data_IF_182550332991
#
_entry.id   IF_182550332991
#
_cell.length_a   1.000
_cell.length_b   1.000
_cell.length_c   1.000
_cell.angle_alpha   90.00
_cell.angle_beta   90.00
_cell.angle_gamma   90.00
#
_symmetry.space_group_name_H-M   'P 1'
#
loop_
_entity.id
_entity.type
_entity.pdbx_description
1 polymer ?
#
# COMPACT_ATOMS: atom_id res chain seq x y z
N UNK A 1 21.03 -11.94 27.58
CA UNK A 1 19.61 -13.03 27.53
C UNK A 1 18.50 -12.58 28.16
N UNK A 2 17.85 -11.50 29.07
CA UNK A 2 16.77 -10.95 29.26
C UNK A 2 16.18 -10.13 28.34
N UNK A 3 17.09 -9.63 28.02
CA UNK A 3 16.58 -8.11 26.91
C UNK A 3 16.52 -8.96 25.52
N UNK A 4 17.02 -9.71 25.05
CA UNK A 4 16.91 -10.49 23.58
C UNK A 4 15.55 -10.93 24.15
N UNK A 5 15.20 -11.90 24.77
CA UNK A 5 13.79 -12.47 25.14
C UNK A 5 12.66 -10.98 25.35
N UNK A 6 13.05 -9.94 26.23
CA UNK A 6 11.32 -8.93 25.65
C UNK A 6 12.04 -8.44 24.48
N UNK A 7 12.27 -8.07 23.65
CA UNK A 7 12.89 -7.50 22.61
C UNK A 7 11.79 -8.52 21.46
N UNK A 8 11.90 -9.70 21.29
CA UNK A 8 11.17 -10.58 20.94
C UNK A 8 9.66 -10.66 21.00
N UNK A 9 9.03 -10.78 22.47
CA UNK A 9 8.33 -10.22 22.90
C UNK A 9 7.38 -9.05 22.68
N UNK A 10 7.92 -7.84 22.59
CA UNK A 10 7.74 -6.58 22.07
C UNK A 10 7.51 -6.76 20.57
N UNK A 11 8.53 -7.58 19.71
CA UNK A 11 8.45 -7.03 17.97
C UNK A 11 7.13 -8.43 18.44
N UNK A 12 7.13 -9.20 18.67
CA UNK A 12 6.01 -10.57 18.37
C UNK A 12 4.45 -9.13 18.65
N UNK A 13 4.13 -8.86 19.84
CA UNK A 13 3.69 -8.32 20.56
C UNK A 13 2.81 -6.97 19.54
N UNK A 14 3.81 -5.85 19.18
CA UNK A 14 3.77 -4.65 18.00
C UNK A 14 3.69 -5.64 16.66
N UNK A 15 3.41 -7.00 16.02
CA UNK A 15 3.32 -7.12 15.14
C UNK A 15 1.84 -7.74 15.27
N UNK A 16 1.32 -8.19 16.35
CA UNK A 16 -0.31 -8.83 17.04
C UNK A 16 -1.12 -7.35 16.45
N UNK A 17 -0.53 -6.50 17.72
CA UNK A 17 -1.27 -5.38 17.73
C UNK A 17 -1.45 -4.48 15.86
N UNK A 18 -0.89 -4.58 15.12
CA UNK A 18 -0.47 -3.76 13.61
C UNK A 18 -1.77 -4.63 12.84
N UNK A 19 -1.62 -6.14 13.15
CA UNK A 19 -2.78 -6.82 12.01
C UNK A 19 -4.05 -6.71 13.20
N UNK A 20 -4.15 -6.49 14.37
CA UNK A 20 -5.71 -6.62 14.69
C UNK A 20 -5.81 -4.63 14.18
N UNK A 21 -5.56 -3.99 13.74
CA UNK A 21 -6.01 -2.59 13.65
C UNK A 21 -5.97 -2.44 12.04
N UNK A 22 -5.48 -3.47 11.49
CA UNK A 22 -6.26 -3.65 9.67
C UNK A 22 -6.95 -2.88 9.05
N UNK A 23 -7.01 -1.69 8.57
CA UNK A 23 -8.59 -1.17 7.67
C UNK A 23 -8.92 -1.30 6.42
N UNK A 24 -7.78 -1.81 5.79
CA UNK A 24 -8.65 -2.78 4.39
C UNK A 24 -7.26 -3.39 4.11
N UNK A 25 -8.61 -4.39 3.15
CA UNK A 25 -7.64 -5.77 2.59
C UNK A 25 -8.05 -5.66 0.98
N UNK A 26 -7.42 -5.05 0.60
CA UNK A 26 -7.75 -4.72 -0.87
C UNK A 26 -7.62 -6.27 -1.83
N UNK A 27 -8.58 -6.65 -2.64
CA UNK A 27 -8.38 -8.14 -3.35
C UNK A 27 -7.13 -8.18 -4.35
N UNK A 28 -6.86 -6.87 -4.73
CA UNK A 28 -5.40 -6.40 -5.61
C UNK A 28 -5.04 -5.03 -4.93
N UNK A 29 -4.04 -4.91 -5.48
CA UNK A 29 -2.75 -3.60 -4.69
C UNK A 29 -2.17 -3.21 -5.97
N UNK A 30 -1.88 -2.39 -5.75
CA UNK A 30 -0.41 -1.82 -6.34
C UNK A 30 0.30 -0.66 -5.18
N UNK A 31 1.85 -0.34 -5.49
CA UNK A 31 2.54 0.91 -5.08
C UNK A 31 2.81 1.39 -6.31
N UNK A 32 2.63 2.67 -6.07
CA UNK A 32 2.39 3.91 -6.90
C UNK A 32 3.40 4.61 -6.34
N UNK A 33 4.15 5.46 -7.33
CA UNK A 33 5.40 6.31 -7.05
C UNK A 33 4.84 7.51 -7.83
N UNK A 34 4.86 8.92 -6.88
CA UNK A 34 4.18 9.87 -6.93
C UNK A 34 5.51 11.11 -7.23
N UNK A 35 5.68 11.45 -7.77
CA UNK A 35 6.56 12.97 -8.22
C UNK A 35 6.35 13.53 -9.04
N UNK A 36 6.91 14.84 -8.82
CA UNK A 36 6.35 16.23 -9.76
C UNK A 36 7.30 17.09 -9.38
N UNK A 37 7.53 18.37 -10.25
CA UNK A 37 8.40 19.57 -10.24
C UNK A 37 8.28 20.23 -8.70
N UNK A 38 6.72 20.68 -7.92
CA UNK A 38 6.67 21.07 -6.99
C UNK A 38 5.28 19.86 -6.08
N UNK A 39 6.02 18.67 -5.96
CA UNK A 39 5.43 17.84 -5.17
C UNK A 39 6.06 16.80 -5.01
N UNK A 40 6.11 16.58 -3.34
CA UNK A 40 7.77 15.90 -2.68
C UNK A 40 7.06 14.45 -3.31
N UNK A 41 8.07 13.71 -3.55
CA UNK A 41 8.19 11.91 -3.95
C UNK A 41 7.31 11.31 -2.60
N UNK A 42 6.42 10.90 -3.53
CA UNK A 42 5.25 9.64 -2.37
C UNK A 42 5.54 9.08 -3.11
N UNK A 43 5.16 7.91 -2.21
CA UNK A 43 4.49 6.10 -2.49
C UNK A 43 3.04 6.52 -1.79
N UNK A 44 2.27 5.52 -2.58
CA UNK A 44 0.71 5.21 -1.92
C UNK A 44 0.22 3.77 -2.31
N UNK A 45 -0.02 3.44 -1.66
CA UNK A 45 -1.07 1.99 -2.08
C UNK A 45 -2.40 2.79 -2.88
N UNK A 46 -2.20 1.82 -3.87
CA UNK A 46 -3.72 1.92 -4.66
C UNK A 46 -4.42 0.25 -4.53
N UNK A 47 -5.58 0.24 -3.83
CA UNK A 47 -6.04 -0.48 -3.55
C UNK A 47 -7.40 -0.77 -4.64
N UNK A 48 -8.24 -2.26 -4.69
CA UNK A 48 -9.40 -2.51 -5.88
C UNK A 48 -9.24 -3.87 -4.93
N UNK A 49 -11.25 -3.43 -4.84
CA UNK A 49 -12.22 -4.35 -4.45
C UNK A 49 -13.20 -5.00 -5.46
N UNK A 50 -13.31 -6.10 -5.41
CA UNK A 50 -14.49 -6.65 -6.71
C UNK A 50 -15.61 -6.83 -5.87
N UNK A 51 -16.62 -6.40 -6.53
CA UNK A 51 -17.67 -6.11 -5.54
C UNK A 51 -18.25 -7.79 -5.70
N UNK A 52 -18.13 -8.42 -6.01
CA UNK A 52 -19.03 -9.91 -6.08
C UNK A 52 -20.22 -9.84 -6.73
N UNK A 53 -20.87 -10.82 -6.21
CA UNK A 53 -22.46 -11.08 -7.01
C UNK A 53 -23.35 -10.19 -7.30
N UNK A 54 -23.43 -9.18 -5.97
CA UNK A 54 -24.57 -8.38 -5.45
C UNK A 54 -23.46 -6.76 -5.51
N UNK A 55 -21.98 -6.54 -5.18
CA UNK A 55 -21.73 -5.57 -5.22
C UNK A 55 -21.05 -4.50 -6.23
N UNK A 56 -20.63 -3.57 -6.18
CA UNK A 56 -20.03 -3.08 -7.50
C UNK A 56 -18.74 -2.70 -7.18
N UNK A 57 -17.67 -2.48 -8.38
CA UNK A 57 -16.60 -2.73 -8.01
C UNK A 57 -15.83 -1.26 -7.08
N UNK A 58 -15.06 -0.84 -6.54
CA UNK A 58 -14.55 0.12 -5.33
C UNK A 58 -13.05 -0.10 -5.88
N UNK A 59 -12.38 1.07 -5.55
CA UNK A 59 -10.84 1.76 -5.26
C UNK A 59 -10.58 2.29 -3.92
N UNK A 60 -9.87 2.56 -3.63
CA UNK A 60 -9.43 3.41 -2.66
C UNK A 60 -7.65 4.10 -2.62
N UNK A 61 -7.33 5.12 -2.73
CA UNK A 61 -5.59 5.49 -2.78
C UNK A 61 -5.41 5.88 -1.58
N UNK A 62 -4.67 5.39 -0.74
CA UNK A 62 -4.11 5.98 0.42
C UNK A 62 -3.23 7.47 0.63
N UNK A 63 -3.28 7.71 1.73
CA UNK A 63 -3.02 9.30 1.96
C UNK A 63 -1.17 9.40 1.50
N UNK A 64 -0.76 8.64 1.59
CA UNK A 64 0.41 8.29 1.25
C UNK A 64 1.26 6.95 2.60
N UNK A 65 2.07 6.32 2.22
CA UNK A 65 2.82 5.39 3.19
C UNK A 65 4.10 6.09 3.89
N UNK A 66 3.47 6.12 5.05
CA UNK A 66 4.56 6.47 6.40
C UNK A 66 5.53 5.17 6.84
N UNK A 67 4.76 4.28 6.79
CA UNK A 67 5.49 3.47 7.68
C UNK A 67 4.96 1.95 6.91
N UNK A 68 5.66 0.64 6.89
CA UNK A 68 6.19 -0.28 6.15
C UNK A 68 6.30 -1.79 7.10
N UNK A 69 5.53 -2.44 7.30
CA UNK A 69 5.70 -3.97 7.95
C UNK A 69 6.02 -5.37 6.89
N UNK A 70 6.80 -5.91 6.83
CA UNK A 70 6.78 -7.21 6.46
C UNK A 70 5.76 -8.17 7.66
N UNK A 71 5.09 -8.99 6.94
CA UNK A 71 4.73 -10.15 7.07
C UNK A 71 4.84 -11.33 6.61
N UNK A 72 5.03 -12.61 6.68
CA UNK A 72 4.99 -13.95 6.38
C UNK A 72 4.46 -14.26 5.22
N UNK A 73 3.19 -13.37 4.61
CA UNK A 73 2.46 -13.81 3.23
C UNK A 73 2.10 -12.24 2.67
N UNK A 74 2.71 -11.61 3.58
CA UNK A 74 1.76 -9.80 3.17
C UNK A 74 2.88 -8.83 3.51
N UNK A 75 2.58 -7.42 3.21
CA UNK A 75 2.91 -6.64 3.53
C UNK A 75 1.81 -5.62 4.38
N UNK A 76 2.34 -4.65 5.51
CA UNK A 76 1.54 -3.59 6.00
C UNK A 76 1.69 -2.36 5.92
N UNK A 77 1.11 -1.73 4.99
CA UNK A 77 0.89 0.12 5.09
C UNK A 77 0.39 0.88 5.62
N UNK A 78 1.34 1.50 6.90
CA UNK A 78 0.73 2.95 7.23
C UNK A 78 0.68 4.04 6.86
N UNK A 79 -0.43 4.80 6.21
CA UNK A 79 -0.75 6.16 6.07
C UNK A 79 -0.74 7.41 6.54
N UNK A 80 0.08 8.18 6.18
CA UNK A 80 -0.03 9.45 6.92
C UNK A 80 -1.23 10.04 7.56
N UNK A 81 -2.42 9.58 7.08
CA UNK A 81 -3.52 9.29 7.81
C UNK A 81 -4.04 8.34 8.95
N UNK A 82 -3.18 7.54 9.42
CA UNK A 82 -3.35 6.62 10.22
C UNK A 82 -3.73 5.00 9.89
N UNK A 83 -4.23 5.27 8.77
CA UNK A 83 -5.03 4.20 8.13
C UNK A 83 -4.22 2.94 7.83
N UNK A 84 -4.36 1.57 7.89
CA UNK A 84 -3.54 0.48 7.86
C UNK A 84 -4.09 0.05 6.69
N UNK A 85 -2.92 -0.24 5.00
CA UNK A 85 -3.84 -1.71 4.16
C UNK A 85 -2.87 -2.88 4.42
N UNK A 86 -3.37 -4.06 4.84
CA UNK A 86 -2.78 -4.95 4.38
C UNK A 86 -2.83 -5.64 2.48
N UNK A 87 -1.65 -5.85 2.28
CA UNK A 87 -1.36 -6.10 0.60
C UNK A 87 -1.04 -7.71 0.81
N UNK A 88 -1.92 -8.86 0.31
CA UNK A 88 -1.31 -9.72 0.19
C UNK A 88 -0.18 -10.14 -1.20
N UNK A 89 1.00 -10.57 -0.78
CA UNK A 89 1.81 -11.19 -2.05
C UNK A 89 1.79 -11.67 -3.06
N UNK A 90 0.28 -12.56 -2.89
CA UNK A 90 0.12 -13.08 -4.19
C UNK A 90 -1.30 -12.14 -4.65
N UNK A 91 -1.45 -11.28 -4.42
CA UNK A 91 -2.65 -10.42 -4.92
C UNK A 91 -2.08 -8.77 -5.56
N UNK A 92 -0.81 -9.01 -5.54
CA UNK A 92 0.21 -7.42 -6.24
C UNK A 92 -0.29 -7.81 -7.87
N UNK A 93 -0.70 -6.74 -8.06
CA UNK A 93 -0.66 -6.28 -9.53
C UNK A 93 -2.79 -5.63 -9.53
N UNK A 94 -3.60 -5.74 -11.09
CA UNK A 94 -4.50 -5.24 -11.36
C UNK A 94 -5.17 -6.34 -11.90
N UNK A 95 -6.55 -6.31 -12.06
CA UNK A 95 -7.49 -6.31 -13.14
C UNK A 95 -7.83 -5.51 -13.69
N UNK A 96 -8.72 -5.42 -15.14
CA UNK A 96 -9.35 -4.71 -15.94
C UNK A 96 -10.00 -3.51 -15.00
N UNK A 97 -10.86 -3.45 -14.15
CA UNK A 97 -11.30 -2.46 -13.95
C UNK A 97 -10.51 -1.56 -12.79
N UNK A 98 -9.53 -2.15 -12.27
CA UNK A 98 -8.22 -0.99 -11.29
C UNK A 98 -7.55 -0.45 -12.22
N UNK A 99 -7.01 -1.66 -13.22
CA UNK A 99 -5.78 -0.82 -14.32
C UNK A 99 -6.77 0.49 -14.72
N UNK A 100 -7.90 0.32 -15.40
CA UNK A 100 -8.66 1.35 -16.53
C UNK A 100 -9.13 2.39 -15.22
N UNK A 101 -9.14 2.36 -14.05
CA UNK A 101 -9.06 3.54 -13.44
C UNK A 101 -7.63 3.99 -12.61
N UNK A 102 -6.66 3.57 -12.83
CA UNK A 102 -5.30 3.65 -12.90
C UNK A 102 -4.67 4.36 -13.73
N UNK A 103 -4.71 3.97 -14.59
CA UNK A 103 -5.03 4.86 -16.35
C UNK A 103 -4.90 5.99 -16.26
N UNK A 104 -6.36 6.04 -15.74
CA UNK A 104 -6.75 7.78 -15.88
C UNK A 104 -6.50 8.12 -14.54
N UNK A 105 -5.82 8.04 -13.50
CA UNK A 105 -5.14 8.98 -13.00
C UNK A 105 -3.73 9.29 -13.45
N UNK A 106 -3.64 8.31 -13.61
CA UNK A 106 -2.07 8.30 -14.30
C UNK A 106 -1.96 9.53 -15.57
N UNK A 107 -2.69 9.37 -16.19
CA UNK A 107 -2.72 10.10 -17.42
C UNK A 107 -3.34 11.73 -16.76
N UNK A 108 -4.32 12.08 -16.06
CA UNK A 108 -4.54 13.36 -15.70
C UNK A 108 -3.30 13.87 -14.66
N UNK A 109 -2.48 13.20 -13.94
CA UNK A 109 -1.87 13.48 -13.74
C UNK A 109 -0.68 14.42 -14.24
N UNK A 110 -0.23 13.57 -15.33
CA UNK A 110 0.45 13.73 -16.68
C UNK A 110 -0.05 15.47 -16.75
N UNK A 111 -1.29 15.58 -17.30
CA UNK A 111 -1.61 16.60 -17.60
C UNK A 111 -1.54 17.97 -16.68
N UNK A 112 -1.13 17.84 -15.59
CA UNK A 112 -0.48 18.32 -14.91
C UNK A 112 0.70 18.39 -13.95
N UNK A 113 1.59 17.58 -14.57
CA UNK A 113 3.12 17.70 -14.79
C UNK A 113 3.56 17.08 -13.69
N UNK A 114 2.41 15.85 -13.00
CA UNK A 114 2.89 14.76 -12.46
C UNK A 114 3.15 13.47 -12.99
N UNK A 115 4.00 12.90 -12.42
CA UNK A 115 4.29 11.45 -12.98
C UNK A 115 3.44 10.52 -11.73
N UNK A 116 3.06 9.63 -12.27
CA UNK A 116 2.40 8.19 -11.18
C UNK A 116 3.23 7.34 -12.08
N UNK A 117 3.69 6.10 -11.32
CA UNK A 117 4.40 5.29 -11.47
C UNK A 117 3.92 4.53 -10.94
N UNK A 118 3.49 2.92 -11.26
CA UNK A 118 3.63 1.96 -10.85
C UNK A 118 4.74 0.94 -10.27
N UNK A 119 4.63 0.76 -9.32
CA UNK A 119 6.09 -0.40 -8.89
C UNK A 119 5.85 -1.50 -8.96
N UNK A 120 7.36 -2.14 -9.35
CA UNK A 120 7.45 -3.47 -9.73
C UNK A 120 6.96 -4.79 -8.33
N UNK A 121 6.38 -4.94 -8.85
CA UNK A 121 6.15 -6.13 -7.92
C UNK A 121 7.13 -6.90 -6.95
N UNK A 122 8.34 -7.00 -7.60
CA UNK A 122 9.48 -7.16 -6.72
C UNK A 122 10.49 -6.42 -5.55
N UNK A 123 9.63 -5.15 -5.72
CA UNK A 123 10.14 -4.26 -4.79
C UNK A 123 10.20 -4.77 -3.51
N UNK A 124 11.27 -4.31 -2.63
CA UNK A 124 11.55 -4.70 -1.55
C UNK A 124 11.08 -3.18 -0.73
N UNK A 125 9.72 -3.30 0.15
CA UNK A 125 9.29 -2.25 0.15
C UNK A 125 9.90 -1.50 1.72
N UNK A 126 10.57 -2.47 2.31
CA UNK A 126 11.47 -1.89 3.78
C UNK A 126 12.47 -0.72 2.82
N UNK A 127 13.11 -1.02 1.63
CA UNK A 127 14.15 -0.15 1.30
C UNK A 127 14.18 1.05 0.87
N UNK A 128 12.67 1.45 0.93
CA UNK A 128 12.46 2.60 0.34
C UNK A 128 12.20 3.97 1.14
N UNK A 129 12.65 5.34 0.74
CA UNK A 129 12.21 6.07 1.92
C UNK A 129 10.96 6.74 1.56
N UNK A 130 10.45 6.84 3.16
CA UNK A 130 8.75 7.27 2.69
C UNK A 130 8.80 8.89 3.43
N UNK A 131 9.83 9.29 3.52
CA UNK A 131 9.77 10.75 4.32
C UNK A 131 10.70 11.75 2.86
#
# INVERSE_FOLDING_TARGET
MFLDALEFFCCYYIKSVYSFFVNYVPDKWVVVKIEGKNVPLTYKVFGCWYGGYLGSNSWKLNSGIRKVSKGEDSWLFEGFSGSIYKGFNSNYGMHMYGSGVLNDIINKSEEVGVKVEIMPEHTNWLDLSYE
#
